data_IF_140967969340
#
_entry.id   IF_140967969340
#
_cell.length_a   1.000
_cell.length_b   1.000
_cell.length_c   1.000
_cell.angle_alpha   90.00
_cell.angle_beta   90.00
_cell.angle_gamma   90.00
#
_symmetry.space_group_name_H-M   'P 1'
#
loop_
_entity.id
_entity.type
_entity.pdbx_description
1 polymer ?
#
# COMPACT_ATOMS: atom_id res chain seq x y z
N UNK A 1 -19.82 -30.66 17.45
CA UNK A 1 -18.21 -30.16 16.44
C UNK A 1 -17.65 -29.34 17.67
N UNK A 2 -16.73 -29.47 18.44
CA UNK A 2 -16.00 -28.80 18.96
C UNK A 2 -14.97 -27.67 18.45
N UNK A 3 -15.49 -26.93 18.45
CA UNK A 3 -14.81 -25.75 18.10
C UNK A 3 -13.23 -25.27 18.68
N UNK A 4 -12.04 -26.32 18.68
CA UNK A 4 -10.90 -26.18 19.23
C UNK A 4 -10.25 -24.99 18.94
N UNK A 5 -10.41 -24.07 20.45
CA UNK A 5 -10.01 -22.63 20.66
C UNK A 5 -8.47 -22.97 20.26
N UNK A 6 -7.94 -22.18 19.17
CA UNK A 6 -6.11 -22.01 18.90
C UNK A 6 -5.63 -21.97 19.91
N UNK A 7 -4.35 -22.74 20.46
CA UNK A 7 -4.20 -22.27 21.44
C UNK A 7 -2.87 -21.49 21.10
N UNK A 8 -2.13 -20.14 22.30
CA UNK A 8 -1.48 -18.93 21.95
C UNK A 8 -0.74 -19.38 20.96
N UNK A 9 0.26 -20.97 21.27
CA UNK A 9 1.38 -20.98 20.82
C UNK A 9 1.28 -21.61 19.02
N UNK A 10 -0.09 -22.12 18.28
CA UNK A 10 -0.63 -22.38 17.09
C UNK A 10 -1.10 -21.26 16.55
N UNK A 11 -1.27 -20.09 16.73
CA UNK A 11 -1.60 -18.93 16.52
C UNK A 11 -0.34 -18.32 15.90
N UNK A 12 0.72 -18.23 17.13
CA UNK A 12 1.97 -18.03 16.73
C UNK A 12 2.50 -18.80 15.46
N UNK A 13 2.67 -19.65 15.51
CA UNK A 13 3.05 -20.68 14.35
C UNK A 13 2.46 -20.55 13.26
N UNK A 14 1.14 -19.99 13.33
CA UNK A 14 0.32 -19.81 11.87
C UNK A 14 0.46 -18.71 11.19
N UNK A 15 1.18 -17.36 12.37
CA UNK A 15 1.48 -16.37 11.96
C UNK A 15 2.78 -16.04 11.24
N UNK A 16 4.10 -17.39 11.78
CA UNK A 16 5.16 -17.47 11.33
C UNK A 16 5.19 -17.79 9.66
N UNK A 17 4.77 -19.02 9.93
CA UNK A 17 4.68 -20.08 8.45
C UNK A 17 3.87 -18.60 7.05
N UNK A 18 2.52 -17.98 7.73
CA UNK A 18 2.39 -16.84 6.72
C UNK A 18 3.27 -15.93 6.51
N UNK A 19 3.62 -15.50 7.38
CA UNK A 19 5.24 -14.30 7.01
C UNK A 19 6.19 -15.36 6.39
N UNK A 20 6.21 -16.07 6.56
CA UNK A 20 7.24 -16.93 5.99
C UNK A 20 7.14 -16.85 4.42
N UNK A 21 5.64 -17.76 3.93
CA UNK A 21 5.48 -17.56 2.64
C UNK A 21 4.97 -15.51 1.95
N UNK A 22 4.98 -14.93 2.24
CA UNK A 22 4.89 -13.72 1.57
C UNK A 22 6.61 -13.03 1.66
N UNK A 23 7.74 -13.82 2.54
CA UNK A 23 9.03 -13.69 1.95
C UNK A 23 9.48 -14.43 1.10
N UNK A 24 8.88 -14.98 0.83
CA UNK A 24 9.34 -16.27 -0.71
C UNK A 24 8.96 -15.70 -1.67
N UNK A 25 7.50 -15.23 -1.49
CA UNK A 25 6.75 -14.32 -2.39
C UNK A 25 7.64 -13.46 -3.04
N UNK A 26 7.84 -12.64 -2.14
CA UNK A 26 8.62 -10.94 -2.15
C UNK A 26 10.30 -11.36 -2.84
N UNK A 27 11.04 -12.27 -2.41
CA UNK A 27 12.02 -12.94 -2.85
C UNK A 27 11.68 -13.24 -4.52
N UNK A 28 10.82 -14.18 -4.79
CA UNK A 28 10.63 -14.52 -6.11
C UNK A 28 10.14 -13.45 -7.22
N UNK A 29 9.15 -12.51 -6.89
CA UNK A 29 9.24 -11.08 -7.54
C UNK A 29 10.44 -10.40 -7.55
N UNK A 30 10.95 -10.28 -6.61
CA UNK A 30 12.25 -9.32 -6.69
C UNK A 30 13.10 -10.00 -7.89
N UNK A 31 13.23 -11.58 -8.06
CA UNK A 31 13.90 -11.96 -9.33
C UNK A 31 13.35 -12.23 -10.64
N UNK A 32 12.11 -11.81 -11.03
CA UNK A 32 11.51 -11.12 -11.58
C UNK A 32 10.49 -12.65 -12.08
N UNK A 33 10.21 -13.35 -11.32
CA UNK A 33 9.01 -14.32 -11.67
C UNK A 33 8.19 -13.59 -11.66
N UNK A 34 6.94 -13.89 -12.62
CA UNK A 34 5.83 -13.51 -12.89
C UNK A 34 4.89 -13.48 -11.69
N UNK A 35 3.77 -12.13 -11.55
CA UNK A 35 2.63 -12.15 -10.14
C UNK A 35 1.37 -13.88 -10.34
N UNK A 36 1.51 -13.65 -11.66
CA UNK A 36 0.34 -15.27 -12.00
C UNK A 36 1.59 -16.35 -11.60
N UNK A 37 2.48 -16.41 -11.83
CA UNK A 37 3.53 -17.71 -11.40
C UNK A 37 3.53 -18.14 -10.26
N UNK A 38 4.22 -17.04 -9.45
CA UNK A 38 4.17 -16.71 -7.91
C UNK A 38 2.80 -17.13 -7.61
N UNK A 39 1.50 -16.49 -7.85
CA UNK A 39 0.41 -16.86 -7.49
C UNK A 39 -0.62 -18.31 -7.34
N UNK A 40 0.07 -18.42 -8.76
CA UNK A 40 -0.04 -20.00 -8.97
C UNK A 40 0.54 -21.03 -7.97
N UNK A 41 2.09 -20.59 -8.07
CA UNK A 41 2.85 -21.44 -6.93
C UNK A 41 2.26 -21.51 -5.73
N UNK A 42 1.89 -20.55 -5.06
CA UNK A 42 1.40 -20.27 -3.65
C UNK A 42 -0.48 -20.67 -3.57
N UNK A 43 -1.08 -21.04 -4.54
CA UNK A 43 -2.39 -21.44 -4.40
C UNK A 43 -2.78 -22.54 -3.40
N UNK A 44 -1.55 -23.32 -3.46
CA UNK A 44 -2.14 -24.25 -1.99
C UNK A 44 -2.16 -23.86 -0.63
N UNK A 45 -1.36 -22.72 -0.38
CA UNK A 45 -1.23 -22.27 0.66
C UNK A 45 -2.36 -21.06 1.12
N UNK A 46 -2.09 -20.55 -0.26
CA UNK A 46 -3.05 -19.22 -0.34
C UNK A 46 -3.77 -18.79 -1.28
N UNK A 47 -4.89 -18.22 -1.37
CA UNK A 47 -5.69 -18.19 -2.43
C UNK A 47 -5.19 -16.80 -3.59
N UNK A 48 -5.36 -17.16 -4.58
CA UNK A 48 -4.61 -16.70 -5.70
C UNK A 48 -5.18 -15.17 -5.95
N UNK A 49 -6.44 -14.66 -5.34
CA UNK A 49 -7.00 -12.96 -5.50
C UNK A 49 -5.83 -12.60 -4.38
N UNK A 50 -5.48 -13.15 -2.92
CA UNK A 50 -4.76 -12.65 -2.03
C UNK A 50 -3.71 -12.02 -2.42
N UNK A 51 -3.02 -13.32 -2.97
CA UNK A 51 -1.72 -13.09 -4.04
C UNK A 51 -1.27 -11.80 -4.62
N UNK A 52 -2.20 -11.75 -5.69
CA UNK A 52 -2.50 -10.67 -6.97
C UNK A 52 -2.44 -9.57 -6.06
N UNK A 53 -3.21 -9.27 -5.03
CA UNK A 53 -4.09 -8.06 -4.35
C UNK A 53 -2.83 -7.73 -3.50
N UNK A 54 -1.92 -8.42 -3.00
CA UNK A 54 -0.74 -8.37 -2.57
C UNK A 54 0.10 -7.22 -3.03
N UNK A 55 0.78 -8.26 -4.10
CA UNK A 55 1.66 -7.91 -5.32
C UNK A 55 1.06 -6.41 -6.12
N UNK A 56 0.12 -6.63 -6.72
CA UNK A 56 -0.34 -5.31 -7.14
C UNK A 56 -0.78 -4.09 -6.48
N UNK A 57 -0.54 -4.22 -4.78
CA UNK A 57 -0.91 -2.98 -3.84
C UNK A 57 0.64 -2.79 -3.65
N UNK A 58 2.21 -3.97 -3.89
CA UNK A 58 3.43 -3.42 -3.46
C UNK A 58 4.02 -2.45 -5.44
N UNK A 59 3.01 -3.15 -5.74
CA UNK A 59 3.84 -2.22 -7.66
C UNK A 59 3.34 -0.86 -7.18
N UNK A 60 2.03 -0.98 -7.10
CA UNK A 60 1.19 0.63 -6.63
C UNK A 60 1.97 1.58 -5.78
N UNK A 61 2.65 1.05 -4.51
CA UNK A 61 3.55 1.20 -3.53
C UNK A 61 4.59 2.07 -4.15
N UNK A 62 5.44 1.27 -5.05
CA UNK A 62 6.87 1.27 -5.33
C UNK A 62 6.48 2.53 -6.57
N UNK A 63 5.50 2.89 -7.56
CA UNK A 63 5.28 3.34 -8.57
C UNK A 63 5.39 4.71 -7.86
N UNK A 64 4.62 5.05 -7.25
CA UNK A 64 3.62 5.84 -6.12
C UNK A 64 4.59 6.64 -5.58
N UNK A 65 5.95 5.81 -4.73
CA UNK A 65 7.20 6.64 -4.15
C UNK A 65 8.12 6.80 -5.27
N UNK A 66 8.53 6.31 -5.90
CA UNK A 66 8.84 6.58 -7.63
C UNK A 66 8.84 7.51 -8.12
N UNK A 67 7.40 7.93 -8.47
CA UNK A 67 6.56 9.02 -8.84
C UNK A 67 7.06 10.22 -8.16
N UNK A 68 6.78 10.38 -6.41
CA UNK A 68 6.98 11.30 -5.44
C UNK A 68 8.60 11.55 -5.39
N UNK A 69 9.35 10.85 -5.60
CA UNK A 69 10.80 10.71 -5.68
C UNK A 69 11.35 11.79 -6.55
N UNK A 70 10.63 11.39 -8.06
CA UNK A 70 10.97 12.00 -9.58
C UNK A 70 11.07 13.49 -9.31
N UNK A 71 9.58 13.54 -8.39
CA UNK A 71 8.95 15.05 -8.19
C UNK A 71 9.78 15.65 -7.44
N UNK A 72 10.85 14.90 -6.48
CA UNK A 72 11.24 15.64 -5.14
C UNK A 72 10.39 16.25 -3.99
N UNK A 73 9.46 15.23 -3.88
CA UNK A 73 8.19 15.16 -2.51
C UNK A 73 8.14 14.32 -1.89
N UNK A 74 9.16 13.54 -1.68
CA UNK A 74 9.96 12.35 -0.59
C UNK A 74 9.59 12.50 0.39
N UNK A 75 9.89 13.43 1.04
CA UNK A 75 10.46 14.88 2.27
C UNK A 75 8.45 14.67 2.53
N UNK A 76 8.13 15.49 2.42
CA UNK A 76 6.38 15.89 2.73
C UNK A 76 5.65 14.88 2.45
N UNK A 77 5.62 14.04 1.58
CA UNK A 77 4.79 12.90 1.53
C UNK A 77 5.21 11.97 1.82
N UNK A 78 4.64 10.43 2.52
CA UNK A 78 4.92 9.42 2.86
C UNK A 78 3.94 8.42 1.82
N UNK A 79 4.27 7.29 1.52
CA UNK A 79 3.53 6.36 0.58
C UNK A 79 3.46 5.02 1.75
N UNK A 80 2.10 4.63 2.48
CA UNK A 80 1.88 3.66 3.27
C UNK A 80 0.90 2.11 2.38
N UNK A 81 1.07 1.37 2.92
CA UNK A 81 0.09 0.41 2.92
C UNK A 81 -0.36 -0.25 4.00
N UNK A 82 -1.89 -0.04 3.90
CA UNK A 82 -2.56 -0.69 4.74
C UNK A 82 -3.12 -1.69 4.56
N UNK A 83 -3.52 -2.81 5.79
CA UNK A 83 -4.31 -3.87 5.93
C UNK A 83 -3.16 -5.34 6.22
N UNK A 84 -3.99 -6.19 6.63
CA UNK A 84 -3.17 -7.37 7.09
C UNK A 84 -2.38 -8.31 6.11
N UNK A 85 -1.55 -8.80 6.31
CA UNK A 85 -0.49 -9.70 5.55
C UNK A 85 -1.75 -10.94 5.58
N UNK A 86 -2.10 -11.56 4.56
CA UNK A 86 -2.89 -12.45 4.21
C UNK A 86 -4.56 -12.27 4.33
N UNK A 87 -5.03 -10.91 4.93
CA UNK A 87 -6.24 -10.98 4.49
C UNK A 87 -6.95 -9.72 3.97
N UNK A 88 -7.71 -9.71 3.55
CA UNK A 88 -8.55 -8.54 2.61
C UNK A 88 -7.53 -8.38 1.80
N UNK A 89 -8.22 -6.82 0.71
CA UNK A 89 -7.58 -6.44 0.23
C UNK A 89 -6.48 -5.18 0.58
N UNK A 90 -5.10 -5.16 0.10
CA UNK A 90 -4.36 -4.18 0.61
C UNK A 90 -4.93 -2.77 0.34
N UNK A 91 -4.86 -1.43 0.55
CA UNK A 91 -4.76 -0.30 0.24
C UNK A 91 -3.66 0.56 0.23
N UNK A 92 -3.30 1.60 -0.79
CA UNK A 92 -1.91 2.04 -0.73
C UNK A 92 -2.46 3.60 -0.35
N UNK A 93 -1.85 4.70 0.17
CA UNK A 93 -2.34 5.38 0.99
C UNK A 93 -1.19 6.58 0.42
N UNK A 94 -1.76 7.63 0.10
CA UNK A 94 -0.68 8.91 0.42
C UNK A 94 -1.23 9.37 1.77
N UNK A 95 -0.02 9.82 2.32
CA UNK A 95 -0.03 10.62 4.02
C UNK A 95 0.81 11.55 3.56
N UNK A 96 0.59 12.75 4.24
CA UNK A 96 1.34 13.86 5.07
C UNK A 96 2.67 13.00 6.15
N UNK A 97 3.77 12.98 5.84
CA UNK A 97 4.88 12.79 6.88
C UNK A 97 6.03 14.24 7.82
N UNK A 98 5.70 15.07 7.39
CA UNK A 98 5.79 15.86 8.03
C UNK A 98 4.17 16.65 8.60
N UNK A 99 5.00 17.71 9.82
CA UNK A 99 3.70 18.47 10.36
C UNK A 99 3.32 19.42 9.42
N UNK A 100 2.25 19.48 9.11
CA UNK A 100 1.87 20.96 8.08
C UNK A 100 2.11 22.32 8.39
N UNK A 101 2.22 22.62 9.73
CA UNK A 101 3.07 23.47 10.43
C UNK A 101 4.66 24.12 10.13
N UNK A 102 5.36 23.25 9.74
CA UNK A 102 6.68 23.06 9.55
C UNK A 102 6.55 22.81 7.67
N UNK A 103 5.27 22.97 6.72
CA UNK A 103 5.72 23.07 5.43
C UNK A 103 5.59 24.41 4.90
N UNK A 104 6.66 25.14 4.44
CA UNK A 104 6.39 26.38 3.81
C UNK A 104 5.75 26.82 2.54
N UNK A 105 5.96 25.62 2.01
CA UNK A 105 4.96 26.02 0.11
C UNK A 105 3.65 25.63 0.87
N UNK A 106 2.83 26.30 -0.17
CA UNK A 106 1.25 26.55 -0.14
C UNK A 106 0.87 25.39 0.02
N UNK A 107 -0.04 24.80 0.74
CA UNK A 107 -0.82 23.18 0.82
C UNK A 107 -1.52 22.99 -0.44
N UNK A 108 -1.98 24.32 -1.20
CA UNK A 108 -2.71 23.41 -2.99
C UNK A 108 -1.73 23.39 -3.82
N UNK A 109 -0.64 24.09 -4.02
CA UNK A 109 0.66 23.99 -4.60
C UNK A 109 1.27 22.67 -3.92
N UNK A 110 1.59 22.19 -3.54
CA UNK A 110 2.51 21.07 -3.18
C UNK A 110 1.18 19.80 -3.19
N UNK A 111 0.18 19.73 -3.10
CA UNK A 111 -0.77 18.84 -3.27
C UNK A 111 -0.90 18.82 -4.83
N UNK A 112 -1.30 19.81 -5.84
CA UNK A 112 -1.15 19.61 -7.03
C UNK A 112 0.10 18.85 -7.55
N UNK A 113 0.95 19.45 -7.03
CA UNK A 113 2.61 18.66 -7.21
C UNK A 113 2.48 17.18 -7.36
N UNK A 114 1.88 16.85 -6.06
CA UNK A 114 2.16 15.46 -5.75
C UNK A 114 0.84 14.59 -6.69
N UNK A 115 -0.15 15.52 -6.97
CA UNK A 115 -1.39 14.84 -7.47
C UNK A 115 -0.71 14.46 -9.39
N UNK A 116 -0.25 15.66 -9.94
CA UNK A 116 -0.16 15.55 -10.89
C UNK A 116 1.13 14.73 -11.19
N UNK A 117 2.50 14.25 -10.29
CA UNK A 117 3.64 13.45 -10.29
C UNK A 117 2.77 12.07 -10.66
N UNK A 118 1.81 11.52 -9.33
CA UNK A 118 1.21 10.76 -9.45
C UNK A 118 0.58 9.94 -10.50
N UNK A 119 -0.39 11.33 -11.20
CA UNK A 119 -0.83 11.31 -12.05
C UNK A 119 0.12 10.71 -13.75
N UNK A 120 0.88 11.65 -13.51
CA UNK A 120 2.22 11.21 -14.45
C UNK A 120 2.43 9.53 -15.11
N UNK A 121 2.37 8.87 -13.55
CA UNK A 121 2.65 7.82 -13.57
C UNK A 121 1.48 6.62 -13.18
N UNK A 122 0.28 7.17 -13.71
CA UNK A 122 -0.91 6.50 -13.99
C UNK A 122 -1.63 5.76 -12.42
N UNK A 123 -1.57 6.94 -12.08
CA UNK A 123 -1.94 6.45 -9.79
C UNK A 123 -2.86 7.84 -10.05
N UNK A 124 -4.25 7.65 -9.32
CA UNK A 124 -5.23 8.50 -8.99
C UNK A 124 -4.93 8.50 -7.56
N UNK A 125 -5.76 9.62 -7.23
CA UNK A 125 -5.42 9.59 -5.48
C UNK A 125 -7.55 9.52 -5.80
N UNK A 126 -7.78 9.03 -4.55
CA UNK A 126 -9.58 8.71 -4.11
C UNK A 126 -9.36 9.50 -3.00
N UNK A 127 -10.68 10.46 -2.85
CA UNK A 127 -10.84 11.31 -2.32
C UNK A 127 -11.94 10.40 -0.86
N UNK A 128 -10.94 10.45 0.38
CA UNK A 128 -11.75 9.81 1.25
C UNK A 128 -12.98 10.02 1.67
N UNK A 129 -13.98 9.06 1.86
CA UNK A 129 -15.41 9.19 2.51
C UNK A 129 -15.51 10.60 3.04
N UNK A 130 -16.48 11.66 3.36
CA UNK A 130 -16.61 12.95 3.86
C UNK A 130 -15.82 14.23 3.91
N UNK A 131 -14.75 13.98 2.80
CA UNK A 131 -13.79 14.73 2.79
C UNK A 131 -14.33 15.82 1.27
N UNK A 132 -13.87 17.08 0.77
CA UNK A 132 -14.74 17.56 -0.19
C UNK A 132 -13.32 18.21 -0.94
N UNK A 133 -11.72 17.74 -0.68
CA UNK A 133 -10.40 18.21 -0.91
C UNK A 133 -9.83 17.38 -0.22
N UNK A 134 -8.50 17.03 -0.94
CA UNK A 134 -7.86 16.05 -1.17
C UNK A 134 -6.78 17.01 0.06
N UNK A 135 -6.31 18.40 -0.25
CA UNK A 135 -5.57 19.16 0.17
C UNK A 135 -6.06 19.09 2.09
N UNK A 136 -7.02 19.17 2.08
CA UNK A 136 -8.11 19.70 3.51
C UNK A 136 -7.91 18.17 4.18
N UNK A 137 -8.01 16.82 3.56
CA UNK A 137 -7.99 15.85 4.02
C UNK A 137 -6.37 15.55 4.80
N UNK A 138 -5.49 15.18 3.82
CA UNK A 138 -4.16 15.34 4.19
C UNK A 138 -3.50 16.43 4.98
N UNK A 139 -3.90 17.91 5.20
CA UNK A 139 -3.52 18.80 6.45
C UNK A 139 -4.53 18.41 7.79
N UNK A 140 -5.12 17.26 7.63
CA UNK A 140 -6.27 16.94 9.02
C UNK A 140 -5.35 15.53 9.17
N UNK A 141 -4.61 14.98 8.45
CA UNK A 141 -3.96 14.16 8.61
C UNK A 141 -4.75 12.48 8.32
N UNK A 142 -5.77 13.03 7.24
CA UNK A 142 -6.34 11.87 6.81
C UNK A 142 -5.31 11.38 5.75
N UNK A 143 -4.82 10.25 5.33
CA UNK A 143 -4.57 9.10 4.80
C UNK A 143 -5.17 9.04 3.13
N UNK A 144 -5.08 9.67 2.15
CA UNK A 144 -5.90 9.52 1.16
C UNK A 144 -5.42 8.54 0.07
N UNK A 145 -6.33 7.89 -0.39
CA UNK A 145 -6.28 6.40 -1.21
C UNK A 145 -5.43 6.16 -2.47
N UNK A 146 -4.76 5.81 -3.03
CA UNK A 146 -5.12 5.37 -4.13
C UNK A 146 -4.96 4.33 -5.08
N UNK A 147 -5.28 4.52 -6.60
CA UNK A 147 -5.70 3.26 -7.47
C UNK A 147 -5.01 3.82 -8.69
N UNK A 148 -4.72 2.78 -9.05
CA UNK A 148 -4.05 2.75 -10.91
C UNK A 148 -5.64 3.04 -11.32
N UNK A 149 -5.27 4.15 -12.74
CA UNK A 149 -5.96 4.33 -13.92
C UNK A 149 -6.64 2.53 -14.61
#
# INVERSE_FOLDING_TARGET
MDTQIATPQAVRDFIDARNALFRAIDFDHARGVSANEIARMATPAISRPIVLSYLTAKQLHTDALNALRTARLEGPFGIAITGQIGRGSRTVHLALTYDPQEIEEKPDTLVTRATDALRAAGIDIRLPEGWNSVTDALWDGEPVPLHRT
#
